data_IF_958976119018
#
_entry.id   IF_958976119018
#
_cell.length_a   1.000
_cell.length_b   1.000
_cell.length_c   1.000
_cell.angle_alpha   90.00
_cell.angle_beta   90.00
_cell.angle_gamma   90.00
#
_symmetry.space_group_name_H-M   'P 1'
#
loop_
_entity.id
_entity.type
_entity.pdbx_description
1 polymer ?
#
# COMPACT_ATOMS: atom_id res chain seq x y z
N UNK A 1 5.87 31.93 9.05
CA UNK A 1 4.89 30.83 8.87
C UNK A 1 4.68 30.60 7.31
N UNK A 2 3.94 31.97 6.78
CA UNK A 2 3.71 31.96 5.53
C UNK A 2 4.69 31.48 4.59
N UNK A 3 6.08 32.33 4.67
CA UNK A 3 6.80 32.33 3.75
C UNK A 3 7.46 31.13 3.50
N UNK A 4 7.27 30.01 4.38
CA UNK A 4 8.26 28.66 4.23
C UNK A 4 7.06 27.92 4.11
N UNK A 5 5.78 27.70 4.02
CA UNK A 5 4.57 27.35 3.08
C UNK A 5 4.60 27.74 1.64
N UNK A 6 4.78 28.85 1.12
CA UNK A 6 4.72 29.64 -0.19
C UNK A 6 6.34 28.62 -0.45
N UNK A 7 7.31 28.60 -0.19
CA UNK A 7 8.00 28.08 -0.52
C UNK A 7 8.10 26.84 -1.23
N UNK A 8 7.57 25.57 0.03
CA UNK A 8 7.37 24.47 -0.07
C UNK A 8 6.23 24.41 -1.33
N UNK A 9 5.26 25.06 -1.41
CA UNK A 9 4.43 24.86 -2.99
C UNK A 9 5.29 24.65 -4.04
N UNK A 10 6.06 25.89 -4.38
CA UNK A 10 6.93 26.29 -5.30
C UNK A 10 7.60 25.47 -5.73
N UNK A 11 8.54 24.51 -5.15
CA UNK A 11 8.91 23.50 -4.93
C UNK A 11 8.21 22.16 -5.78
N UNK A 12 7.43 22.13 -4.61
CA UNK A 12 6.09 21.22 -5.32
C UNK A 12 6.08 21.06 -6.83
N UNK A 13 5.66 22.24 -7.37
CA UNK A 13 4.99 22.42 -8.48
C UNK A 13 6.31 22.36 -9.57
N UNK A 14 7.37 23.39 -9.19
CA UNK A 14 8.49 22.76 -10.44
C UNK A 14 8.87 21.35 -10.45
N UNK A 15 9.14 20.49 -9.26
CA UNK A 15 8.95 19.11 -9.49
C UNK A 15 7.89 18.09 -10.31
N UNK A 16 6.66 19.09 -10.37
CA UNK A 16 5.64 18.15 -11.13
C UNK A 16 5.59 18.40 -12.78
N UNK A 17 5.17 17.61 -13.52
CA UNK A 17 4.80 17.23 -14.87
C UNK A 17 4.09 18.66 -15.43
N UNK A 18 4.11 19.20 -16.26
CA UNK A 18 2.80 20.69 -16.66
C UNK A 18 1.07 19.79 -16.72
N UNK A 19 1.18 18.95 -16.98
CA UNK A 19 -0.19 18.35 -17.27
C UNK A 19 -0.70 18.55 -15.45
N UNK A 20 0.04 18.05 -14.28
CA UNK A 20 -0.02 17.78 -13.22
C UNK A 20 -0.20 18.66 -12.46
N UNK A 21 0.57 20.34 -13.01
CA UNK A 21 1.06 21.42 -12.66
C UNK A 21 -0.16 22.11 -12.31
N UNK A 22 -1.43 22.07 -13.46
CA UNK A 22 -2.26 23.04 -13.19
C UNK A 22 -3.33 22.67 -11.98
N UNK A 23 -3.53 21.56 -11.80
CA UNK A 23 -4.76 21.09 -11.37
C UNK A 23 -3.94 21.65 -9.61
N UNK A 24 -2.30 21.37 -9.14
CA UNK A 24 -1.81 21.50 -8.00
C UNK A 24 -2.00 23.29 -8.13
N UNK A 25 -1.34 24.26 -9.01
CA UNK A 25 -1.32 25.09 -8.66
C UNK A 25 -3.26 26.04 -8.10
N UNK A 26 -4.18 25.56 -8.96
CA UNK A 26 -5.50 26.08 -8.52
C UNK A 26 -6.01 25.28 -7.09
N UNK A 27 -4.66 25.31 -6.36
CA UNK A 27 -5.63 24.65 -5.23
C UNK A 27 -4.91 25.65 -3.93
N UNK A 28 -5.85 26.55 -4.09
CA UNK A 28 -5.53 27.52 -2.40
C UNK A 28 -4.80 27.14 -1.14
N UNK A 29 -5.31 25.66 -0.58
CA UNK A 29 -4.84 25.11 0.36
C UNK A 29 -3.62 24.18 0.48
N UNK A 30 -2.89 23.74 -0.76
CA UNK A 30 -1.72 22.85 -1.40
C UNK A 30 -0.65 23.63 -0.63
N UNK A 31 0.19 24.71 0.11
CA UNK A 31 0.84 25.24 0.84
C UNK A 31 0.14 25.00 1.94
N UNK A 32 -0.60 25.10 2.80
CA UNK A 32 -0.65 24.92 4.41
C UNK A 32 -1.03 23.54 3.90
N UNK A 33 -1.39 22.53 3.31
CA UNK A 33 -1.53 21.10 3.06
C UNK A 33 -0.26 20.52 3.60
N UNK A 34 1.12 21.05 2.71
CA UNK A 34 2.10 20.53 2.19
C UNK A 34 2.77 20.57 4.13
N UNK A 35 2.70 21.85 4.34
CA UNK A 35 3.57 22.35 5.49
C UNK A 35 2.63 21.04 6.68
N UNK A 36 1.42 21.08 6.83
CA UNK A 36 1.08 20.01 7.67
C UNK A 36 1.59 19.16 7.58
N UNK A 37 1.27 18.10 6.41
CA UNK A 37 1.97 16.95 6.01
C UNK A 37 3.34 16.74 6.41
N UNK A 38 4.40 17.82 6.45
CA UNK A 38 5.45 17.84 6.81
C UNK A 38 5.70 17.60 8.31
N UNK A 39 4.64 18.59 8.79
CA UNK A 39 5.05 18.84 10.22
C UNK A 39 4.64 17.50 11.94
N UNK A 40 3.33 17.33 10.64
CA UNK A 40 3.13 15.62 11.20
C UNK A 40 4.27 14.80 10.82
N UNK A 41 4.55 14.66 9.80
CA UNK A 41 5.66 13.30 9.54
C UNK A 41 6.94 13.81 10.47
N UNK A 42 7.48 15.11 10.60
CA UNK A 42 8.46 15.59 11.37
C UNK A 42 8.15 15.07 12.59
N UNK A 43 7.31 15.60 13.24
CA UNK A 43 6.99 14.99 14.64
C UNK A 43 6.88 13.86 14.77
N UNK A 44 6.54 12.58 14.07
CA UNK A 44 6.62 11.56 14.22
C UNK A 44 7.90 10.66 14.54
N UNK A 45 8.80 11.43 13.69
CA UNK A 45 10.11 10.89 13.97
C UNK A 45 11.20 11.98 14.80
N UNK A 46 10.60 13.17 15.74
CA UNK A 46 11.18 13.86 16.14
C UNK A 46 12.54 13.84 17.29
N UNK A 47 14.00 13.90 17.13
CA UNK A 47 14.53 13.36 18.24
C UNK A 47 15.57 12.22 17.52
N UNK A 48 14.89 11.59 16.31
CA UNK A 48 15.48 10.68 16.01
C UNK A 48 16.90 11.27 14.61
N UNK A 49 15.75 11.35 13.52
CA UNK A 49 16.47 12.68 12.78
C UNK A 49 15.77 13.92 11.96
N UNK A 50 16.21 14.40 11.17
CA UNK A 50 15.91 15.98 10.75
C UNK A 50 16.00 15.70 9.11
N UNK A 51 14.65 15.75 8.08
CA UNK A 51 14.73 15.66 6.70
C UNK A 51 14.49 16.82 6.03
N UNK A 52 15.14 17.38 5.38
CA UNK A 52 15.00 18.82 4.47
C UNK A 52 13.37 19.39 4.29
N UNK A 53 12.77 19.88 4.46
CA UNK A 53 11.38 20.13 4.12
C UNK A 53 11.04 20.02 2.59
N UNK A 54 12.27 20.58 1.97
CA UNK A 54 12.46 20.42 0.46
C UNK A 54 12.44 19.09 -0.17
N UNK A 55 13.53 18.00 0.48
CA UNK A 55 13.70 16.87 -0.05
C UNK A 55 12.16 15.73 0.49
N UNK A 56 11.34 16.35 1.36
CA UNK A 56 10.40 15.67 1.98
C UNK A 56 9.13 15.64 0.68
N UNK A 57 9.16 17.15 0.62
CA UNK A 57 8.22 17.69 -0.56
C UNK A 57 8.85 17.36 -2.31
N UNK A 58 9.67 17.48 -2.59
CA UNK A 58 10.00 16.76 -3.66
C UNK A 58 9.55 15.08 -3.88
N UNK A 59 9.83 14.03 -2.80
CA UNK A 59 9.13 12.73 -3.00
C UNK A 59 7.58 13.23 -3.00
N UNK A 60 6.94 14.03 -2.45
CA UNK A 60 5.83 14.08 -2.45
C UNK A 60 5.09 14.41 -4.21
N UNK A 61 5.80 15.31 -4.50
CA UNK A 61 5.86 15.74 -5.77
C UNK A 61 5.85 14.65 -7.38
N UNK A 62 6.55 13.86 -7.16
CA UNK A 62 7.30 12.72 -7.79
C UNK A 62 5.69 12.14 -7.96
N UNK A 63 5.22 11.60 -6.33
CA UNK A 63 3.63 10.78 -6.43
C UNK A 63 2.35 11.33 -6.68
N UNK A 64 2.17 12.72 -6.41
CA UNK A 64 1.03 13.21 -6.84
C UNK A 64 1.17 13.72 -7.88
N UNK A 65 1.95 14.10 -8.53
CA UNK A 65 2.19 14.91 -9.82
C UNK A 65 1.71 14.20 -11.45
N UNK A 66 1.53 12.57 -10.93
CA UNK A 66 0.71 11.92 -11.69
C UNK A 66 -0.46 10.90 -11.75
N UNK A 67 -0.58 11.47 -10.66
CA UNK A 67 -2.25 10.79 -9.91
C UNK A 67 -3.18 11.86 -10.69
N UNK A 68 -4.44 10.81 -10.88
CA UNK A 68 -5.78 11.54 -11.44
C UNK A 68 -6.06 12.34 -10.77
N UNK A 69 -6.62 12.42 -9.45
CA UNK A 69 -6.29 13.55 -8.41
C UNK A 69 -5.38 13.47 -7.25
N UNK A 70 -4.62 14.63 -6.99
CA UNK A 70 -3.59 15.22 -6.65
C UNK A 70 -4.11 15.23 -5.07
N UNK A 71 -5.44 15.83 -5.12
CA UNK A 71 -5.70 16.36 -3.52
C UNK A 71 -6.40 15.06 -2.90
N UNK A 72 -6.54 13.98 -3.87
CA UNK A 72 -7.00 12.20 -2.77
C UNK A 72 -6.16 11.82 -2.67
N UNK A 73 -4.82 12.32 -3.58
CA UNK A 73 -3.54 11.26 -3.24
C UNK A 73 -2.44 11.91 -2.09
N UNK A 74 -2.30 13.16 -2.04
CA UNK A 74 -1.69 13.70 -0.84
C UNK A 74 -2.44 13.54 0.11
N UNK A 75 -3.64 13.69 0.81
CA UNK A 75 -4.95 12.92 1.26
C UNK A 75 -4.58 11.48 2.10
N UNK A 76 -4.52 10.95 1.19
CA UNK A 76 -3.81 9.21 1.51
C UNK A 76 -2.61 8.73 1.88
N UNK A 77 -1.32 9.46 1.73
CA UNK A 77 -0.34 9.66 1.49
C UNK A 77 0.18 9.09 2.89
N UNK A 78 1.17 8.71 3.58
CA UNK A 78 1.29 7.86 4.88
C UNK A 78 2.66 9.03 4.63
N UNK A 79 2.46 10.05 5.32
CA UNK A 79 3.50 11.29 5.24
C UNK A 79 4.38 10.56 6.38
N UNK A 80 4.49 10.40 7.40
CA UNK A 80 5.19 9.90 8.40
C UNK A 80 6.25 8.72 8.37
N UNK A 81 5.83 7.81 7.42
CA UNK A 81 6.39 6.47 6.88
C UNK A 81 7.21 6.76 5.69
N UNK A 82 6.56 7.71 4.68
CA UNK A 82 7.41 8.92 3.26
C UNK A 82 7.97 9.05 3.74
N UNK A 83 8.30 9.63 4.98
CA UNK A 83 9.45 10.81 5.33
C UNK A 83 10.44 9.94 6.20
N UNK A 84 9.84 8.88 6.85
CA UNK A 84 11.28 7.75 7.08
C UNK A 84 12.29 7.08 5.92
N UNK A 85 11.27 6.84 5.07
CA UNK A 85 11.79 6.17 3.53
C UNK A 85 12.77 7.00 2.88
N UNK A 86 12.40 8.01 2.97
CA UNK A 86 13.34 9.29 2.17
C UNK A 86 14.28 9.53 2.98
N UNK A 87 14.57 9.64 4.23
CA UNK A 87 15.95 9.99 4.91
C UNK A 87 16.47 9.08 4.95
N UNK A 88 15.79 7.35 4.70
CA UNK A 88 16.57 6.58 5.06
C UNK A 88 17.48 6.51 3.12
N UNK A 89 16.59 6.58 2.06
CA UNK A 89 17.03 6.51 1.00
C UNK A 89 18.21 7.54 0.56
N UNK A 90 18.17 8.49 1.15
CA UNK A 90 19.13 10.13 0.89
C UNK A 90 20.64 9.15 1.62
N UNK A 91 20.15 8.58 3.07
CA UNK A 91 21.52 8.69 4.00
C UNK A 91 21.45 9.89 5.11
N UNK A 92 20.25 10.43 5.62
CA UNK A 92 20.41 10.97 6.72
C UNK A 92 20.66 10.16 8.12
N UNK A 93 21.66 11.45 8.67
CA UNK A 93 22.13 10.23 9.83
C UNK A 93 21.12 10.02 10.60
N UNK A 94 20.67 8.97 11.33
CA UNK A 94 20.16 8.39 12.61
C UNK A 94 18.71 7.58 11.88
N UNK A 95 18.65 7.81 10.69
CA UNK A 95 17.44 7.36 9.63
C UNK A 95 17.33 5.94 9.78
N UNK A 96 18.40 5.57 9.40
CA UNK A 96 18.52 3.68 9.44
C UNK A 96 18.42 3.06 10.77
N UNK A 97 18.79 3.70 12.06
CA UNK A 97 18.19 3.26 13.05
C UNK A 97 17.53 3.50 13.69
N UNK A 98 16.40 4.82 13.37
CA UNK A 98 15.17 4.47 13.52
C UNK A 98 14.34 3.63 12.76
N UNK A 99 14.61 3.22 11.40
CA UNK A 99 14.14 2.29 10.40
C UNK A 99 14.47 0.48 11.49
N UNK A 100 15.41 0.52 11.44
CA UNK A 100 15.59 -0.56 12.33
C UNK A 100 14.93 -0.75 13.62
N UNK A 101 14.82 0.18 14.39
CA UNK A 101 14.49 -0.14 16.00
C UNK A 101 12.89 -0.49 15.55
N UNK A 102 12.12 -0.06 14.48
CA UNK A 102 10.64 0.19 14.06
C UNK A 102 10.71 -1.33 13.38
N UNK A 103 11.36 -1.49 12.27
CA UNK A 103 11.34 -2.59 11.02
C UNK A 103 12.15 -4.04 11.28
N UNK A 104 13.38 -4.15 12.09
CA UNK A 104 14.27 -4.55 12.32
C UNK A 104 13.97 -6.07 12.72
N UNK A 105 13.00 -6.03 13.82
CA UNK A 105 12.01 -7.45 14.18
C UNK A 105 11.25 -8.36 13.04
N UNK A 106 11.10 -7.47 12.09
CA UNK A 106 9.89 -8.11 11.10
C UNK A 106 10.95 -8.33 9.87
N UNK A 107 12.00 -8.12 9.40
CA UNK A 107 12.93 -8.33 8.82
C UNK A 107 13.48 -9.51 9.45
N UNK A 108 13.92 -9.56 10.50
CA UNK A 108 14.12 -11.12 11.50
C UNK A 108 13.65 -12.16 11.38
N UNK A 109 12.58 -11.53 11.32
CA UNK A 109 11.21 -12.34 11.44
C UNK A 109 10.97 -13.23 9.97
N UNK A 110 10.90 -12.41 8.83
CA UNK A 110 10.76 -13.16 7.37
C UNK A 110 12.21 -13.87 7.11
N UNK A 111 13.25 -13.21 7.52
CA UNK A 111 15.30 -14.07 7.20
C UNK A 111 14.87 -15.15 7.86
N UNK A 112 14.49 -15.46 9.20
CA UNK A 112 14.28 -16.78 10.17
C UNK A 112 13.47 -17.94 9.44
N UNK A 113 12.93 -17.31 8.60
CA UNK A 113 12.10 -18.77 7.57
C UNK A 113 12.85 -19.01 6.29
N UNK A 114 13.66 -18.24 6.02
CA UNK A 114 14.11 -18.74 4.65
C UNK A 114 15.70 -19.18 4.64
N UNK A 115 16.65 -19.09 6.36
CA UNK A 115 17.71 -19.31 6.58
C UNK A 115 17.99 -20.46 7.28
N UNK A 116 18.39 -21.43 6.61
CA UNK A 116 18.66 -22.72 6.38
C UNK A 116 20.04 -22.80 7.87
N UNK A 117 20.25 -21.92 8.33
CA UNK A 117 21.20 -22.05 10.14
C UNK A 117 21.37 -20.76 10.11
N UNK A 118 22.35 -20.76 11.73
CA UNK A 118 22.18 -19.34 12.10
C UNK A 118 23.13 -18.58 11.46
N UNK A 119 24.27 -18.82 10.64
CA UNK A 119 25.28 -18.77 9.99
C UNK A 119 24.81 -17.59 8.57
N UNK A 120 23.74 -18.90 7.96
CA UNK A 120 22.68 -17.94 6.74
C UNK A 120 22.11 -17.30 7.25
N UNK A 121 21.37 -17.37 8.38
CA UNK A 121 20.66 -16.33 9.04
C UNK A 121 21.38 -15.18 9.01
N UNK A 122 22.48 -14.76 9.68
CA UNK A 122 23.14 -13.30 9.98
C UNK A 122 23.17 -12.82 8.52
N UNK A 123 24.25 -13.77 7.13
CA UNK A 123 24.60 -13.54 6.25
C UNK A 123 23.13 -12.68 5.30
N UNK A 124 22.06 -13.56 4.94
CA UNK A 124 21.53 -13.37 4.78
C UNK A 124 20.34 -11.90 4.90
N UNK A 125 20.27 -12.13 6.25
CA UNK A 125 19.77 -10.60 7.00
C UNK A 125 20.32 -9.52 6.66
N UNK A 126 22.08 -9.62 6.72
CA UNK A 126 22.85 -8.24 6.15
C UNK A 126 22.36 -7.99 4.73
N UNK A 127 22.49 -9.24 3.77
CA UNK A 127 22.21 -9.17 2.41
C UNK A 127 21.06 -8.35 2.20
N UNK A 128 20.34 -9.00 2.99
CA UNK A 128 18.51 -8.20 2.82
C UNK A 128 18.84 -6.21 3.34
N UNK A 129 19.45 -6.20 4.44
CA UNK A 129 19.49 -4.70 4.81
C UNK A 129 20.35 -3.98 3.63
N UNK A 130 21.36 -4.54 3.38
CA UNK A 130 22.47 -3.97 2.30
C UNK A 130 21.27 -3.27 0.99
N UNK A 131 20.32 -4.21 0.49
CA UNK A 131 20.19 -4.17 -0.55
C UNK A 131 18.51 -2.97 -0.75
N UNK A 132 17.70 -3.70 0.82
CA UNK A 132 16.79 -2.47 1.12
C UNK A 132 17.20 -1.07 1.90
N UNK A 133 18.18 -0.55 1.88
CA UNK A 133 18.55 0.82 2.61
C UNK A 133 20.09 1.24 2.37
N UNK A 134 20.84 0.86 1.50
CA UNK A 134 22.01 0.83 0.60
C UNK A 134 22.09 0.86 -0.89
N UNK A 135 21.64 -0.13 -1.36
CA UNK A 135 21.36 -0.09 -2.88
C UNK A 135 22.98 -0.93 -3.27
N UNK A 136 23.34 -1.05 -4.31
CA UNK A 136 24.27 -1.65 -5.38
C UNK A 136 24.86 -0.55 -6.48
N UNK A 137 24.88 0.99 -5.95
CA UNK A 137 25.17 1.62 -6.75
C UNK A 137 24.46 2.82 -7.32
N UNK A 138 24.97 3.97 -8.14
CA UNK A 138 24.14 4.60 -8.77
C UNK A 138 22.68 4.35 -9.81
N UNK A 139 23.11 2.79 -10.31
CA UNK A 139 22.20 2.43 -11.65
C UNK A 139 21.59 1.45 -10.47
N UNK A 140 21.58 1.14 -9.31
CA UNK A 140 20.45 0.33 -8.09
C UNK A 140 20.35 0.80 -6.82
N UNK A 141 19.37 2.57 -6.88
CA UNK A 141 19.22 2.68 -5.94
C UNK A 141 18.40 1.53 -4.52
N UNK A 142 18.63 1.88 -3.50
CA UNK A 142 18.28 1.30 -2.39
C UNK A 142 16.73 1.05 -2.61
N UNK A 143 15.86 0.25 -2.10
CA UNK A 143 14.92 -0.73 -2.77
C UNK A 143 13.80 0.56 -1.12
N UNK A 144 14.24 0.79 -0.57
CA UNK A 144 13.13 1.61 0.48
C UNK A 144 12.88 2.84 -0.52
N UNK A 145 13.66 3.28 -1.52
CA UNK A 145 13.22 4.17 -2.22
C UNK A 145 11.98 4.18 -2.88
N UNK A 146 12.02 3.03 -3.58
CA UNK A 146 10.80 2.55 -4.30
C UNK A 146 9.24 2.75 -3.39
N UNK A 147 9.77 2.49 -2.34
CA UNK A 147 7.91 3.52 -0.86
C UNK A 147 7.67 4.41 -1.74
N UNK A 148 6.53 4.11 -2.24
CA UNK A 148 5.86 5.36 -2.70
C UNK A 148 4.84 6.25 -1.90
N UNK A 149 4.91 5.69 -0.46
CA UNK A 149 3.85 6.41 0.53
C UNK A 149 2.47 6.04 0.26
N UNK A 150 2.09 5.12 -0.46
CA UNK A 150 1.05 4.03 -0.56
C UNK A 150 0.63 3.39 0.19
N UNK A 151 0.21 3.05 1.28
CA UNK A 151 -0.66 2.04 2.41
C UNK A 151 1.30 2.13 2.90
N UNK A 152 1.14 0.74 4.56
CA UNK A 152 2.02 1.21 5.81
C UNK A 152 3.38 0.42 5.17
N UNK A 153 3.89 1.16 5.46
CA UNK A 153 5.86 1.06 5.10
C UNK A 153 5.88 -0.29 5.97
N UNK A 154 5.14 -0.59 7.01
CA UNK A 154 5.47 -2.09 7.51
C UNK A 154 5.40 -3.26 6.62
N UNK A 155 3.87 -3.37 6.14
CA UNK A 155 3.37 -4.47 5.17
C UNK A 155 4.59 -4.31 3.68
N UNK A 156 5.17 -2.89 3.13
CA UNK A 156 5.56 -2.99 1.97
C UNK A 156 7.18 -3.65 2.49
N UNK A 157 7.90 -3.38 3.86
CA UNK A 157 9.12 -3.80 4.29
C UNK A 157 9.04 -5.70 4.35
N UNK A 158 7.79 -5.78 4.76
CA UNK A 158 7.81 -7.36 5.00
C UNK A 158 7.69 -8.10 3.63
N UNK A 159 6.61 -7.69 2.54
CA UNK A 159 6.25 -7.89 1.54
C UNK A 159 8.06 -7.86 0.78
N UNK A 160 8.93 -6.82 0.82
CA UNK A 160 10.07 -6.79 -0.38
C UNK A 160 11.15 -7.50 0.64
N UNK A 161 11.05 -7.23 1.78
CA UNK A 161 12.39 -8.71 2.58
C UNK A 161 11.96 -10.08 2.38
N UNK A 162 10.57 -10.43 1.96
CA UNK A 162 10.25 -11.85 1.20
C UNK A 162 11.03 -11.59 0.00
N UNK A 163 10.65 -10.89 -1.12
CA UNK A 163 11.15 -10.77 -2.36
C UNK A 163 12.56 -11.07 -2.23
N UNK A 164 13.81 -9.72 -1.59
CA UNK A 164 15.02 -10.10 -1.51
C UNK A 164 15.54 -11.47 -0.97
N UNK A 165 14.57 -12.36 0.24
CA UNK A 165 15.44 -13.38 0.51
C UNK A 165 14.93 -14.59 -0.74
N UNK A 166 13.58 -14.25 -1.42
CA UNK A 166 12.80 -15.21 -2.16
C UNK A 166 14.69 -15.14 -3.80
N UNK A 167 14.82 -14.35 -3.73
CA UNK A 167 16.05 -13.53 -5.14
C UNK A 167 16.82 -14.80 -4.54
N UNK A 168 17.68 -14.08 -3.41
CA UNK A 168 19.28 -14.83 -2.69
C UNK A 168 18.88 -16.28 -2.93
N UNK A 169 17.88 -17.13 -2.20
CA UNK A 169 17.73 -18.45 -2.67
C UNK A 169 17.46 -18.63 -3.86
N UNK A 170 17.47 -18.03 -5.13
CA UNK A 170 17.40 -18.40 -6.52
C UNK A 170 18.72 -18.74 -6.80
N UNK A 171 19.09 -17.10 -6.48
CA UNK A 171 21.06 -16.63 -6.68
C UNK A 171 21.40 -18.14 -5.99
N UNK A 172 21.19 -18.59 -5.03
CA UNK A 172 22.40 -19.62 -4.28
C UNK A 172 22.09 -20.95 -4.63
N UNK A 173 21.02 -21.37 -5.73
CA UNK A 173 21.00 -22.54 -6.99
C UNK A 173 22.16 -22.27 -8.06
N UNK A 174 22.86 -23.35 -7.99
CA UNK A 174 23.88 -23.56 -9.05
C UNK A 174 23.49 -24.13 -10.13
N UNK A 175 23.57 -22.95 -11.22
CA UNK A 175 22.94 -23.77 -12.82
C UNK A 175 23.33 -24.77 -12.77
N UNK A 176 22.68 -25.83 -12.58
CA UNK A 176 23.03 -27.12 -12.72
C UNK A 176 22.91 -27.56 -14.42
N UNK A 177 24.19 -27.52 -15.06
CA UNK A 177 24.42 -28.08 -16.31
C UNK A 177 23.76 -29.13 -16.73
N UNK A 178 23.24 -29.03 -17.73
CA UNK A 178 22.03 -30.26 -18.69
C UNK A 178 23.06 -31.26 -18.38
N UNK A 179 22.19 -32.04 -17.34
CA UNK A 179 22.83 -33.49 -17.60
C UNK A 179 21.40 -34.68 -17.95
N UNK A 180 21.14 -35.45 -18.40
CA UNK A 180 20.14 -35.79 -19.17
C UNK A 180 19.29 -37.08 -17.95
N UNK A 181 18.61 -36.54 -17.71
CA UNK A 181 17.35 -37.83 -16.57
C UNK A 181 17.54 -38.92 -15.91
N UNK A 182 17.42 -38.64 -14.51
CA UNK A 182 17.43 -39.45 -13.96
C UNK A 182 16.98 -39.00 -12.13
N UNK A 183 15.30 -39.91 -12.08
CA UNK A 183 14.63 -39.45 -10.97
C UNK A 183 14.32 -38.57 -9.94
N UNK A 184 13.59 -37.93 -9.47
CA UNK A 184 12.44 -37.96 -8.55
C UNK A 184 13.80 -37.26 -7.06
N UNK A 185 14.03 -36.63 -7.63
CA UNK A 185 13.97 -35.73 -5.83
C UNK A 185 12.83 -34.47 -5.25
N UNK A 186 12.20 -34.45 -4.71
CA UNK A 186 11.25 -33.86 -4.77
C UNK A 186 11.89 -31.83 -4.47
N UNK A 187 11.29 -30.91 -5.29
CA UNK A 187 11.88 -29.68 -5.64
C UNK A 187 10.92 -28.80 -4.08
N UNK A 188 11.60 -28.67 -2.73
CA UNK A 188 11.02 -28.61 -1.41
C UNK A 188 11.37 -27.42 -1.48
N UNK A 189 12.55 -26.50 -1.91
CA UNK A 189 12.79 -24.68 -1.47
C UNK A 189 11.99 -24.20 -2.68
N UNK A 190 11.68 -24.68 -3.47
CA UNK A 190 11.22 -23.53 -4.19
C UNK A 190 9.53 -23.68 -4.46
N UNK A 191 8.86 -24.71 -4.12
CA UNK A 191 7.58 -24.97 -3.28
C UNK A 191 7.66 -23.93 -1.95
N UNK A 192 8.13 -23.81 -1.04
CA UNK A 192 8.69 -23.36 0.48
C UNK A 192 8.41 -21.82 0.36
N UNK A 193 9.02 -21.20 -0.99
CA UNK A 193 9.07 -19.65 -0.86
C UNK A 193 7.73 -19.35 -1.47
N UNK A 194 7.18 -19.96 -2.96
CA UNK A 194 5.89 -19.45 -3.25
C UNK A 194 5.13 -20.27 -2.38
N UNK A 195 5.17 -21.22 -1.63
CA UNK A 195 4.04 -20.92 -0.33
C UNK A 195 4.22 -20.07 0.79
N UNK A 196 5.53 -19.48 0.99
CA UNK A 196 5.14 -18.60 1.87
C UNK A 196 4.52 -16.72 1.60
N UNK A 197 5.04 -16.46 0.22
CA UNK A 197 4.23 -15.45 -0.54
C UNK A 197 2.97 -15.74 -0.58
N UNK A 198 2.53 -17.11 -1.05
CA UNK A 198 1.07 -17.54 -0.99
C UNK A 198 0.36 -16.74 0.34
N UNK A 199 1.24 -17.41 1.37
CA UNK A 199 0.81 -17.30 2.84
C UNK A 199 0.74 -16.22 3.29
N UNK A 200 1.71 -15.32 3.45
CA UNK A 200 1.52 -13.84 3.43
C UNK A 200 0.23 -12.86 2.08
N UNK A 201 0.38 -13.34 1.65
CA UNK A 201 -0.98 -13.08 -0.05
C UNK A 201 -2.29 -13.14 0.93
N UNK A 202 -2.75 -14.29 1.04
CA UNK A 202 -3.57 -15.12 2.03
C UNK A 202 -3.81 -14.59 3.73
N UNK A 203 -2.89 -13.84 4.22
CA UNK A 203 -2.94 -13.49 5.56
C UNK A 203 -3.20 -12.17 5.33
N UNK A 204 -2.49 -11.49 4.63
CA UNK A 204 -2.96 -10.18 3.97
C UNK A 204 -4.35 -10.19 3.33
N UNK A 205 -5.20 -10.73 2.43
CA UNK A 205 -6.24 -10.65 1.93
C UNK A 205 -7.26 -11.27 3.36
N UNK A 206 -6.78 -12.50 4.23
CA UNK A 206 -7.98 -12.58 5.00
C UNK A 206 -7.92 -11.27 6.05
N UNK A 207 -7.48 -10.21 6.23
CA UNK A 207 -7.35 -8.86 7.53
C UNK A 207 -8.13 -7.95 6.34
N UNK A 208 -7.93 -8.25 4.78
CA UNK A 208 -8.72 -7.23 3.62
C UNK A 208 -10.28 -7.74 3.65
N UNK A 209 -10.66 -8.95 3.50
CA UNK A 209 -11.60 -9.76 3.73
C UNK A 209 -12.39 -9.98 5.12
N UNK A 210 -11.62 -9.90 5.57
CA UNK A 210 -12.73 -9.95 7.39
C UNK A 210 -12.92 -8.07 7.28
N UNK A 211 -12.40 -7.50 6.85
CA UNK A 211 -12.23 -5.57 7.05
C UNK A 211 -13.79 -5.62 5.87
N UNK A 212 -13.75 -5.51 4.71
CA UNK A 212 -14.73 -6.35 3.66
C UNK A 212 -15.86 -6.23 4.44
N UNK A 213 -16.28 -7.75 5.08
CA UNK A 213 -17.37 -8.11 5.32
C UNK A 213 -18.08 -6.84 6.22
N UNK A 214 -16.83 -6.64 7.11
CA UNK A 214 -17.17 -5.54 7.95
C UNK A 214 -17.56 -4.33 7.76
N UNK A 215 -17.06 -3.58 6.47
CA UNK A 215 -18.25 -2.79 5.59
C UNK A 215 -19.18 -2.79 5.04
N UNK A 216 -19.46 -3.66 4.97
CA UNK A 216 -21.09 -4.38 3.69
C UNK A 216 -21.49 -4.23 5.18
N UNK A 217 -21.16 -4.57 6.54
CA UNK A 217 -22.19 -5.16 7.52
C UNK A 217 -22.75 -3.60 7.86
N UNK A 218 -21.75 -2.37 7.73
CA UNK A 218 -22.23 -1.06 8.11
C UNK A 218 -22.55 -0.27 7.54
N UNK A 219 -22.69 -0.32 6.31
CA UNK A 219 -23.73 -0.03 5.13
C UNK A 219 -24.95 -0.40 5.65
N UNK A 220 -25.89 0.49 5.44
CA UNK A 220 -27.31 0.23 5.45
C UNK A 220 -27.79 -0.39 4.49
N UNK A 221 -29.12 -0.87 4.51
CA UNK A 221 -29.93 -1.83 4.00
C UNK A 221 -30.06 -1.02 2.36
N UNK A 222 -30.15 -0.14 2.24
CA UNK A 222 -30.65 0.21 1.09
C UNK A 222 -29.36 0.80 0.02
N UNK A 223 -28.07 1.25 0.82
CA UNK A 223 -26.96 1.16 -0.45
C UNK A 223 -26.28 -0.11 -0.82
N UNK A 224 -26.41 -1.04 0.35
CA UNK A 224 -25.95 -2.26 0.33
C UNK A 224 -26.85 -3.14 -0.69
N UNK A 225 -28.10 -2.70 -0.86
CA UNK A 225 -29.20 -3.40 -2.18
C UNK A 225 -28.94 -2.63 -3.02
N UNK A 226 -28.19 -1.66 -3.58
CA UNK A 226 -27.65 -0.72 -4.40
C UNK A 226 -26.40 -0.83 -4.98
N UNK A 227 -25.58 -1.39 -4.22
CA UNK A 227 -24.39 -1.86 -4.43
C UNK A 227 -24.72 -3.73 -4.81
N UNK A 228 -25.33 -4.08 -4.34
CA UNK A 228 -25.62 -5.68 -5.18
C UNK A 228 -25.76 -5.65 -6.45
N UNK A 229 -27.66 -5.12 -6.40
CA UNK A 229 -28.15 -4.44 -8.00
C UNK A 229 -26.56 -4.47 -8.70
N UNK A 230 -25.95 -3.37 -9.08
CA UNK A 230 -24.81 -2.93 -9.90
C UNK A 230 -23.84 -3.92 -10.03
N UNK A 231 -23.07 -4.27 -9.13
CA UNK A 231 -21.43 -4.78 -9.12
C UNK A 231 -21.73 -6.13 -8.98
N UNK A 232 -23.00 -7.08 -8.11
CA UNK A 232 -23.60 -8.42 -8.31
C UNK A 232 -24.22 -8.87 -9.99
N UNK A 233 -25.69 -8.37 -9.27
CA UNK A 233 -26.59 -8.40 -10.49
C UNK A 233 -26.47 -7.79 -11.78
N UNK A 234 -25.14 -7.07 -12.26
CA UNK A 234 -25.06 -6.30 -13.04
C UNK A 234 -25.79 -4.96 -14.19
N UNK A 235 -27.04 -4.97 -13.29
CA UNK A 235 -28.07 -4.19 -13.66
C UNK A 235 -27.57 -2.83 -14.17
N UNK A 236 -27.99 -1.88 -15.09
CA UNK A 236 -27.54 -0.71 -15.49
C UNK A 236 -28.29 0.58 -14.75
N UNK A 237 -27.74 1.18 -14.66
CA UNK A 237 -28.15 2.67 -13.96
C UNK A 237 -29.33 2.85 -14.35
N UNK A 238 -29.97 2.59 -15.45
CA UNK A 238 -31.27 2.91 -15.86
C UNK A 238 -32.30 1.91 -15.32
N UNK A 239 -32.07 0.96 -15.30
CA UNK A 239 -32.70 -0.66 -14.93
C UNK A 239 -33.46 -0.35 -12.87
N UNK A 240 -31.88 0.07 -12.33
CA UNK A 240 -32.04 0.64 -11.14
C UNK A 240 -33.01 1.72 -11.16
N UNK A 241 -32.81 2.62 -11.89
CA UNK A 241 -33.41 4.04 -11.44
C UNK A 241 -35.32 3.91 -11.76
N UNK A 242 -35.58 3.16 -12.26
CA UNK A 242 -36.71 2.35 -12.48
C UNK A 242 -37.54 1.37 -11.42
N UNK A 243 -36.43 0.42 -11.19
CA UNK A 243 -36.65 -0.24 -9.48
C UNK A 243 -36.64 0.64 -8.27
N UNK A 244 -36.31 1.98 -8.50
CA UNK A 244 -36.13 2.81 -7.46
C UNK A 244 -37.26 4.03 -7.64
N UNK A 245 -37.94 3.91 -8.39
CA UNK A 245 -39.00 4.41 -8.76
C UNK A 245 -38.49 6.27 -9.26
N UNK A 246 -37.47 6.16 -9.24
CA UNK A 246 -36.54 7.69 -9.69
C UNK A 246 -35.78 8.11 -10.88
N UNK A 247 -35.34 9.33 -11.00
CA UNK A 247 -34.58 9.52 -12.36
C UNK A 247 -33.47 9.25 -12.37
N UNK A 248 -33.35 8.88 -13.67
CA UNK A 248 -31.43 7.86 -14.10
C UNK A 248 -30.38 9.07 -13.24
N UNK A 249 -30.71 10.42 -13.20
CA UNK A 249 -29.70 11.18 -12.75
C UNK A 249 -29.80 10.60 -11.27
N UNK A 250 -31.02 10.39 -10.54
CA UNK A 250 -30.76 10.44 -9.16
C UNK A 250 -30.33 8.49 -8.64
N UNK A 251 -30.52 7.61 -9.05
CA UNK A 251 -30.04 6.29 -9.08
C UNK A 251 -28.58 6.57 -9.66
N UNK A 252 -27.81 7.07 -9.98
CA UNK A 252 -26.69 7.34 -10.57
C UNK A 252 -25.96 8.25 -9.21
N UNK A 253 -26.11 9.17 -9.04
CA UNK A 253 -25.53 10.02 -7.81
C UNK A 253 -26.00 9.06 -6.78
N UNK A 254 -26.85 8.69 -6.33
CA UNK A 254 -26.77 7.22 -5.27
C UNK A 254 -26.30 6.19 -5.34
N UNK A 255 -26.08 5.66 -6.21
CA UNK A 255 -24.88 4.71 -6.38
C UNK A 255 -23.50 4.88 -6.25
N UNK A 256 -23.11 6.38 -6.80
CA UNK A 256 -22.04 6.92 -6.30
C UNK A 256 -21.72 7.37 -4.84
N UNK A 257 -22.74 7.79 -4.38
CA UNK A 257 -22.57 7.88 -2.84
C UNK A 257 -22.54 6.61 -2.25
N UNK A 258 -23.45 5.40 -2.48
CA UNK A 258 -22.77 4.14 -2.09
C UNK A 258 -21.89 3.42 -2.08
N UNK A 259 -20.86 3.83 -3.14
CA UNK A 259 -19.79 2.86 -3.56
C UNK A 259 -18.73 4.35 -2.76
N UNK A 260 -18.83 5.54 -2.62
CA UNK A 260 -17.78 6.12 -1.47
C UNK A 260 -18.19 5.69 0.04
N UNK A 261 -19.43 5.73 0.17
CA UNK A 261 -19.75 4.69 1.81
C UNK A 261 -19.28 3.54 2.01
N UNK A 262 -18.96 2.58 1.09
CA UNK A 262 -18.34 1.44 1.10
C UNK A 262 -16.49 1.81 1.13
N UNK A 263 -16.59 2.60 0.70
CA UNK A 263 -14.75 2.82 0.41
C UNK A 263 -14.26 3.43 1.93
N UNK A 264 -15.07 4.38 2.38
CA UNK A 264 -15.03 5.03 3.88
C UNK A 264 -15.03 3.68 4.93
N UNK A 265 -16.55 2.93 4.74
CA UNK A 265 -16.39 1.93 6.21
C UNK A 265 -15.17 0.71 5.91
N UNK A 266 -14.62 0.72 4.24
CA UNK A 266 -13.59 -0.35 4.86
C UNK A 266 -12.81 -0.09 5.02
N UNK A 267 -12.22 1.43 4.66
CA UNK A 267 -10.88 2.21 5.29
C UNK A 267 -11.31 1.96 7.07
N UNK A 268 -12.38 2.25 7.49
CA UNK A 268 -12.41 2.43 8.87
C UNK A 268 -12.52 0.64 9.43
N UNK A 269 -12.88 -0.09 8.94
CA UNK A 269 -12.73 -1.24 8.99
C UNK A 269 -11.40 -2.05 9.29
N UNK A 270 -10.82 -1.38 8.17
CA UNK A 270 -9.42 -2.16 8.13
C UNK A 270 -8.58 -1.32 8.92
N UNK A 271 -8.79 0.01 9.62
CA UNK A 271 -7.50 0.70 10.21
C UNK A 271 -8.21 -0.19 11.27
N UNK A 272 -9.42 -0.68 12.02
CA UNK A 272 -9.65 -1.29 13.32
C UNK A 272 -9.19 -2.53 13.74
N UNK A 273 -8.65 -3.22 12.64
CA UNK A 273 -8.18 -4.83 12.35
C UNK A 273 -6.79 -4.51 12.22
N UNK A 274 -5.91 -3.94 11.58
CA UNK A 274 -4.27 -3.63 11.00
C UNK A 274 -4.42 -1.83 11.33
N UNK A 275 -4.04 -1.18 12.10
CA UNK A 275 -3.48 0.03 12.16
C UNK A 275 -2.42 0.61 10.98
N UNK A 276 -1.82 -0.94 10.52
CA UNK A 276 -0.69 -0.72 9.77
C UNK A 276 -1.30 -1.55 8.00
N UNK A 277 -2.99 -1.58 8.13
CA UNK A 277 -2.97 -1.83 6.79
C UNK A 277 -3.96 -0.87 6.31
N UNK A 278 -3.66 -0.29 4.42
CA UNK A 278 -4.62 0.87 4.00
C UNK A 278 -5.48 0.36 2.80
N UNK A 279 -6.25 0.50 2.10
CA UNK A 279 -7.03 -0.59 1.20
C UNK A 279 -6.15 0.23 -0.17
N UNK A 280 -5.72 0.86 -0.12
CA UNK A 280 -4.58 1.42 -1.80
C UNK A 280 -3.56 0.68 -1.46
N UNK A 281 -2.87 0.27 -0.16
CA UNK A 281 -1.48 -0.87 0.22
C UNK A 281 -2.02 -1.88 -0.61
N UNK A 282 -3.61 -2.45 -0.19
CA UNK A 282 -3.85 -4.00 -0.14
C UNK A 282 -4.45 -4.74 -1.76
N UNK A 283 -4.98 -2.98 -1.95
CA UNK A 283 -5.70 -3.15 -3.54
C UNK A 283 -4.15 -3.29 -4.49
N UNK A 284 -3.23 -2.80 -4.38
CA UNK A 284 -2.06 -2.68 -5.44
C UNK A 284 -1.39 -4.71 -4.97
N UNK A 285 -1.69 -5.11 -3.79
CA UNK A 285 -0.75 -6.97 -3.86
C UNK A 285 -1.77 -7.60 -4.18
N UNK A 286 -3.42 -6.81 -3.78
CA UNK A 286 -4.36 -8.30 -3.99
C UNK A 286 -5.15 -8.35 -5.18
N UNK A 287 -4.99 -7.50 -6.52
CA UNK A 287 -5.81 -7.26 -7.66
C UNK A 287 -6.39 -8.37 -8.23
N UNK A 288 -5.73 -9.59 -7.91
CA UNK A 288 -5.85 -11.09 -8.50
C UNK A 288 -7.24 -11.71 -7.67
N UNK A 289 -7.03 -11.80 -6.30
CA UNK A 289 -8.37 -12.35 -5.64
C UNK A 289 -9.04 -11.39 -4.94
N UNK A 290 -9.64 -9.93 -5.24
CA UNK A 290 -10.41 -9.79 -4.79
C UNK A 290 -11.81 -9.68 -5.73
N UNK A 291 -12.04 -9.47 -6.71
CA UNK A 291 -12.70 -9.73 -7.85
C UNK A 291 -13.54 -10.85 -7.31
N UNK A 292 -13.14 -11.85 -7.05
CA UNK A 292 -13.84 -13.22 -6.55
C UNK A 292 -14.10 -12.92 -5.32
N UNK A 293 -13.87 -12.21 -4.72
CA UNK A 293 -14.09 -12.11 -2.76
C UNK A 293 -15.35 -11.45 -3.06
N UNK A 294 -15.53 -9.93 -3.80
CA UNK A 294 -16.06 -9.38 -3.89
C UNK A 294 -17.55 -9.59 -4.10
N UNK A 295 -17.93 -10.41 -5.18
CA UNK A 295 -19.04 -11.20 -5.69
C UNK A 295 -19.43 -12.08 -4.65
N UNK A 296 -18.61 -12.85 -3.97
CA UNK A 296 -19.14 -13.91 -2.95
C UNK A 296 -19.78 -13.36 -1.64
N UNK A 297 -19.12 -12.30 -1.24
CA UNK A 297 -19.88 -11.76 -0.24
C UNK A 297 -20.95 -10.38 -0.56
N UNK A 298 -20.75 -10.03 -1.38
CA UNK A 298 -22.31 -9.59 -1.76
C UNK A 298 -23.37 -10.29 -2.01
N UNK A 299 -23.01 -11.50 -2.58
CA UNK A 299 -24.27 -12.75 -3.10
C UNK A 299 -24.79 -13.52 -1.34
N UNK A 300 -23.64 -13.29 -0.47
CA UNK A 300 -24.12 -14.56 0.47
C UNK A 300 -25.01 -13.73 1.83
N UNK A 301 -25.23 -12.87 1.78
CA UNK A 301 -26.28 -12.41 3.08
C UNK A 301 -27.34 -11.75 2.73
N UNK A 302 -28.70 -13.01 2.33
CA UNK A 302 -29.90 -12.98 2.63
C UNK A 302 -30.13 -12.88 4.44
N UNK A 303 -30.53 -12.00 4.81
CA UNK A 303 -31.89 -12.40 6.00
C UNK A 303 -32.84 -12.81 5.34
N UNK A 304 -33.39 -14.39 6.04
CA UNK A 304 -33.90 -14.93 5.56
C UNK A 304 -35.51 -14.19 6.22
N UNK A 305 -35.98 -14.04 5.20
CA UNK A 305 -37.63 -13.65 5.68
C UNK A 305 -38.14 -14.57 6.78
N UNK A 306 -38.20 -14.09 8.05
CA UNK A 306 -39.26 -14.90 8.46
C UNK A 306 -40.02 -13.95 8.96
N UNK A 307 -41.47 -14.13 8.83
CA UNK A 307 -42.74 -13.19 9.41
C UNK A 307 -43.10 -12.81 8.07
#
# INVERSE_FOLDING_TARGET
MANAATSLSTTLLSAVAPDGQAALASWDALADQLAVAHEVAAAAWAGSFELAPEAFVAAIAERIGVAADPRAALARLRAADLYLAVACARGVAGAVDAFERVFGRDIDRVVARFARSAADRDDLGQAVRERLLVGAGPARPPRIASYDGSGFLQNWVRVTTTRLCIDAARAARPRQVEVPAGDDEPHVAGDRADAELSFFRRELAGVVRAAFADAVAELDGDRRRLLRWHVVDGLSIDTIAERLGCHRATAARRLVRARADLVDALRAALHRRDPSASVESCVGLVRSQLDVSLHRLLATREPRRGG
#
